data_IF_838735890242
#
_entry.id   IF_838735890242
#
_cell.length_a   1.000
_cell.length_b   1.000
_cell.length_c   1.000
_cell.angle_alpha   90.00
_cell.angle_beta   90.00
_cell.angle_gamma   90.00
#
_symmetry.space_group_name_H-M   'P 1'
#
loop_
_entity.id
_entity.type
_entity.pdbx_description
1 polymer ?
#
# COMPACT_ATOMS: atom_id res chain seq x y z
N UNK A 1 16.93 14.75 -40.76
CA UNK A 1 17.84 13.94 -40.59
C UNK A 1 18.30 14.20 -38.86
N UNK A 2 17.70 13.23 -38.01
CA UNK A 2 18.01 13.44 -36.90
C UNK A 2 19.74 13.32 -36.64
N UNK A 3 20.57 14.30 -36.19
CA UNK A 3 21.69 14.40 -35.94
C UNK A 3 22.53 13.19 -35.09
N UNK A 4 23.09 12.30 -35.51
CA UNK A 4 23.98 11.38 -34.21
C UNK A 4 24.17 12.17 -33.14
N UNK A 5 24.38 13.40 -32.96
CA UNK A 5 24.51 14.55 -32.14
C UNK A 5 23.41 14.34 -30.64
N UNK A 6 22.12 14.00 -31.52
CA UNK A 6 21.06 13.93 -31.17
C UNK A 6 20.51 12.85 -29.98
N UNK A 7 21.15 11.66 -31.05
CA UNK A 7 20.60 10.18 -30.74
C UNK A 7 21.77 9.86 -29.04
N UNK A 8 22.99 10.43 -29.53
CA UNK A 8 23.82 10.00 -28.20
C UNK A 8 23.51 10.77 -27.31
N UNK A 9 22.90 12.18 -27.04
CA UNK A 9 22.52 13.21 -25.81
C UNK A 9 21.75 12.14 -25.18
N UNK A 10 20.01 11.50 -26.08
CA UNK A 10 18.93 10.71 -25.55
C UNK A 10 19.66 9.48 -24.52
N UNK A 11 21.06 9.29 -25.54
CA UNK A 11 21.05 7.17 -24.60
C UNK A 11 21.76 7.80 -23.50
N UNK A 12 22.70 9.20 -23.16
CA UNK A 12 23.23 9.29 -21.83
C UNK A 12 22.39 10.10 -21.13
N UNK A 13 20.99 10.08 -21.64
CA UNK A 13 19.95 10.40 -20.40
C UNK A 13 19.58 9.38 -20.04
N UNK A 14 19.10 8.26 -20.94
CA UNK A 14 18.93 6.87 -20.14
C UNK A 14 19.64 5.94 -19.55
N UNK A 15 20.99 6.00 -20.02
CA UNK A 15 21.76 5.60 -19.27
C UNK A 15 22.39 6.01 -17.64
N UNK A 16 22.17 7.34 -17.46
CA UNK A 16 22.27 7.94 -16.27
C UNK A 16 20.64 7.85 -15.13
N UNK A 17 19.52 7.20 -15.96
CA UNK A 17 18.38 7.42 -15.09
C UNK A 17 18.43 5.36 -14.81
N UNK A 18 19.05 5.09 -15.74
CA UNK A 18 18.97 3.54 -14.95
C UNK A 18 20.49 3.35 -13.96
N UNK A 19 20.94 4.22 -13.72
CA UNK A 19 22.12 4.27 -12.51
C UNK A 19 21.97 4.25 -10.92
N UNK A 20 20.37 4.94 -11.02
CA UNK A 20 19.93 5.29 -9.76
C UNK A 20 19.98 4.01 -8.79
N UNK A 21 20.59 3.95 -8.47
CA UNK A 21 20.84 3.09 -6.68
C UNK A 21 19.75 3.45 -5.83
N UNK A 22 18.06 3.28 -6.12
CA UNK A 22 17.30 3.79 -5.09
C UNK A 22 17.93 2.84 -3.97
N UNK A 23 18.30 2.91 -2.97
CA UNK A 23 18.46 2.76 -1.81
C UNK A 23 17.12 2.48 -1.21
N UNK A 24 16.35 1.44 -0.65
CA UNK A 24 14.97 1.10 0.05
C UNK A 24 15.41 2.01 1.54
N UNK A 25 14.50 3.13 1.54
CA UNK A 25 14.90 3.56 2.86
C UNK A 25 13.91 2.81 3.93
N UNK A 26 15.07 1.97 4.80
CA UNK A 26 14.57 1.24 5.61
C UNK A 26 14.18 1.77 6.63
N UNK A 27 13.03 2.29 7.22
CA UNK A 27 12.70 3.03 8.17
C UNK A 27 12.82 1.78 9.70
N UNK A 28 13.35 2.57 9.99
CA UNK A 28 13.99 1.77 11.11
C UNK A 28 12.73 2.66 11.96
N UNK A 29 12.01 2.06 12.27
CA UNK A 29 10.73 1.81 12.89
C UNK A 29 11.09 2.69 14.42
N UNK A 30 10.72 3.71 14.70
CA UNK A 30 11.21 4.28 16.24
C UNK A 30 10.41 3.62 17.34
N UNK A 31 10.90 3.26 18.00
CA UNK A 31 10.19 2.46 19.29
C UNK A 31 9.02 3.47 19.84
N UNK A 32 7.87 3.20 19.70
CA UNK A 32 7.05 4.36 20.27
C UNK A 32 7.26 4.35 21.81
N UNK A 33 7.26 5.51 22.31
CA UNK A 33 7.20 6.19 23.63
C UNK A 33 6.49 4.88 24.48
N UNK A 34 7.44 4.84 25.98
CA UNK A 34 7.23 3.48 26.84
C UNK A 34 5.47 3.55 26.90
N UNK A 35 4.92 4.89 27.37
CA UNK A 35 4.11 5.49 27.88
C UNK A 35 2.84 5.58 26.83
N UNK A 36 3.10 5.23 25.54
CA UNK A 36 2.25 5.18 24.65
C UNK A 36 1.11 4.20 24.68
N UNK A 37 0.07 4.39 24.71
CA UNK A 37 -1.56 3.96 24.76
C UNK A 37 -0.98 2.47 23.84
N UNK A 38 -1.83 1.42 24.44
CA UNK A 38 -2.31 0.66 23.13
C UNK A 38 -3.32 0.59 22.37
N UNK A 39 -2.92 0.35 21.28
CA UNK A 39 -3.99 0.68 19.72
C UNK A 39 -5.14 -0.67 19.67
N UNK A 40 -6.07 -0.42 19.64
CA UNK A 40 -7.12 -1.61 19.23
C UNK A 40 -7.27 -1.67 17.57
N UNK A 41 -6.41 -2.13 16.75
CA UNK A 41 -6.26 -1.89 14.95
C UNK A 41 -7.41 -3.44 14.27
N UNK A 42 -8.75 -3.29 14.27
CA UNK A 42 -9.57 -3.76 13.08
C UNK A 42 -8.79 -4.29 12.08
N UNK A 43 -7.96 -5.02 11.80
CA UNK A 43 -7.26 -5.74 10.91
C UNK A 43 -8.57 -6.16 9.83
N UNK A 44 -8.72 -5.48 8.88
CA UNK A 44 -9.20 -5.96 7.60
C UNK A 44 -10.92 -5.18 8.23
N UNK A 45 -10.85 -4.83 9.14
CA UNK A 45 -12.58 -4.93 9.88
C UNK A 45 -12.27 -5.78 10.73
N UNK A 46 -13.21 -5.65 11.14
CA UNK A 46 -13.87 -7.28 12.32
C UNK A 46 -13.99 -8.61 11.16
N UNK A 47 -12.69 -8.78 10.22
CA UNK A 47 -12.61 -9.95 9.58
C UNK A 47 -13.26 -11.58 10.27
N UNK A 48 -12.88 -11.60 11.42
CA UNK A 48 -13.38 -12.65 12.58
C UNK A 48 -15.06 -12.86 12.71
N UNK A 49 -15.44 -11.89 12.16
CA UNK A 49 -17.29 -12.01 12.14
C UNK A 49 -17.88 -11.25 11.10
N UNK A 50 -17.44 -10.98 10.26
CA UNK A 50 -17.50 -10.52 8.83
C UNK A 50 -17.21 -10.33 7.80
N UNK A 51 -17.01 -10.82 6.57
CA UNK A 51 -16.39 -10.53 5.60
C UNK A 51 -15.22 -9.37 5.49
N UNK A 52 -13.93 -9.96 5.23
CA UNK A 52 -12.85 -8.74 5.50
C UNK A 52 -13.15 -7.93 4.09
N UNK A 53 -12.62 -6.51 4.59
CA UNK A 53 -12.25 -5.45 3.64
C UNK A 53 -14.17 -5.02 2.90
N UNK A 54 -15.46 -5.17 3.88
CA UNK A 54 -16.82 -4.87 3.67
C UNK A 54 -16.93 -3.93 4.57
N UNK A 55 -17.89 -3.09 4.21
CA UNK A 55 -18.49 -2.15 4.91
C UNK A 55 -18.90 -2.90 6.24
N UNK A 56 -19.90 -3.78 6.06
CA UNK A 56 -19.97 -4.62 7.15
C UNK A 56 -19.47 -4.90 8.45
N UNK A 57 -17.98 -5.17 7.77
CA UNK A 57 -16.83 -5.58 8.95
C UNK A 57 -16.19 -3.98 9.58
N UNK A 58 -16.43 -3.44 8.51
CA UNK A 58 -16.14 -1.98 9.49
C UNK A 58 -16.62 -1.31 10.32
N UNK A 59 -17.99 -1.38 9.63
CA UNK A 59 -19.09 -0.81 11.11
C UNK A 59 -18.70 -1.85 12.09
N UNK A 60 -19.03 -2.98 12.06
CA UNK A 60 -18.98 -4.25 13.13
C UNK A 60 -17.58 -3.85 13.86
N UNK A 61 -16.41 -3.23 13.43
CA UNK A 61 -15.15 -2.97 13.90
C UNK A 61 -15.22 -1.91 14.94
N UNK A 62 -15.90 -0.22 14.12
CA UNK A 62 -16.32 0.40 14.60
C UNK A 62 -17.29 0.34 16.16
N UNK A 63 -18.66 -0.36 16.15
CA UNK A 63 -19.18 -0.85 16.86
C UNK A 63 -18.13 -1.41 18.10
N UNK A 64 -17.37 -2.71 18.19
CA UNK A 64 -16.54 -2.83 19.05
C UNK A 64 -15.08 -2.26 19.81
N UNK A 65 -15.26 -0.62 19.13
CA UNK A 65 -14.53 -0.31 19.53
C UNK A 65 -13.10 -0.13 19.32
N UNK A 66 -12.49 -0.88 17.93
CA UNK A 66 -11.20 -0.53 17.31
C UNK A 66 -11.17 0.62 17.66
N UNK A 67 -9.47 1.35 17.53
CA UNK A 67 -9.09 2.77 17.32
C UNK A 67 -8.79 2.82 15.85
N UNK A 68 -8.17 2.24 15.23
CA UNK A 68 -8.57 2.14 13.84
C UNK A 68 -9.01 0.76 12.98
N UNK A 69 -9.25 0.96 11.85
CA UNK A 69 -9.66 -0.21 10.82
C UNK A 69 -8.20 -0.02 10.02
N UNK A 70 -7.70 -1.27 9.81
CA UNK A 70 -6.59 -1.69 9.16
C UNK A 70 -7.45 -1.75 7.18
N UNK A 71 -6.46 -1.71 6.26
CA UNK A 71 -6.91 -1.78 4.58
C UNK A 71 -5.71 -1.77 4.17
N UNK A 72 -5.93 -2.88 3.33
CA UNK A 72 -4.81 -3.88 2.81
C UNK A 72 -5.46 -3.03 1.27
N UNK A 73 -4.46 -2.35 0.12
CA UNK A 73 -5.06 -1.39 -0.61
C UNK A 73 -4.47 -2.49 -2.40
N UNK A 74 -5.32 -2.47 -3.52
CA UNK A 74 -5.24 -2.41 -4.28
C UNK A 74 -5.15 -1.69 -5.59
N UNK A 75 -4.81 -1.65 -6.53
CA UNK A 75 -4.56 -0.79 -7.95
C UNK A 75 -5.54 -1.02 -8.85
N UNK A 76 -6.41 -1.16 -9.76
CA UNK A 76 -7.15 -1.56 -10.93
C UNK A 76 -6.60 -1.40 -11.81
N UNK A 77 -6.78 -1.72 -12.91
CA UNK A 77 -6.93 -1.50 -14.55
C UNK A 77 -6.90 0.16 -14.64
N UNK A 78 -7.53 0.44 -14.14
CA UNK A 78 -7.97 1.79 -14.84
C UNK A 78 -7.75 2.96 -13.49
N UNK A 79 -6.56 2.41 -12.01
CA UNK A 79 -5.95 2.82 -11.66
C UNK A 79 -6.75 3.62 -10.36
N UNK A 80 -7.77 2.95 -10.01
CA UNK A 80 -8.69 3.63 -8.78
C UNK A 80 -8.22 2.41 -7.77
N UNK A 81 -7.90 2.90 -6.51
CA UNK A 81 -7.71 2.06 -5.37
C UNK A 81 -8.70 1.15 -4.75
N UNK A 82 -8.31 -0.09 -4.70
CA UNK A 82 -10.14 -0.59 -3.80
C UNK A 82 -9.00 -1.24 -2.70
N UNK A 83 -9.85 -1.50 -1.52
CA UNK A 83 -9.86 -2.41 -0.31
C UNK A 83 -9.80 -3.74 -0.74
N UNK A 84 -8.29 -4.56 -0.55
CA UNK A 84 -8.82 -6.25 -1.07
C UNK A 84 -7.40 -6.15 -0.94
N UNK A 85 -6.97 -7.66 -0.18
CA UNK A 85 -6.00 -8.38 0.18
C UNK A 85 -5.23 -9.00 -0.43
N UNK A 86 -5.91 -9.58 -1.06
CA UNK A 86 -4.93 -10.43 -2.33
C UNK A 86 -4.32 -9.44 -3.78
N UNK A 87 -4.12 -10.69 -4.67
CA UNK A 87 -3.42 -9.99 -6.07
C UNK A 87 -4.47 -10.52 -6.67
N UNK A 88 -5.62 -11.17 -6.30
CA UNK A 88 -6.30 -11.47 -7.36
C UNK A 88 -7.78 -11.89 -6.73
N UNK A 89 -8.61 -12.08 -7.18
CA UNK A 89 -10.22 -12.15 -6.96
C UNK A 89 -10.37 -13.65 -6.04
N UNK A 90 -9.87 -14.18 -6.37
CA UNK A 90 -10.74 -15.70 -6.20
C UNK A 90 -10.89 -16.08 -5.12
N UNK A 91 -10.51 -15.74 -3.88
CA UNK A 91 -10.19 -15.81 -2.28
C UNK A 91 -11.79 -15.64 -1.74
N UNK A 92 -12.34 -13.95 -2.56
CA UNK A 92 -12.92 -13.11 -1.39
C UNK A 92 -13.91 -12.68 -2.57
N UNK A 93 -14.28 -13.17 -3.99
CA UNK A 93 -15.27 -12.68 -4.84
C UNK A 93 -17.00 -13.12 -4.19
#
# INVERSE_FOLDING_TARGET
MVSMLTVAVMAAALAAGLLMDVKPASAKGNKPPEDAPVLNIGHRGASGYAPEHTIPAYDLALQMGADYIEQDLQLTKDGVLVAMHDDTLDRTA
#
